data_IF_872114731027
#
_entry.id   IF_872114731027
#
_cell.length_a   1.000
_cell.length_b   1.000
_cell.length_c   1.000
_cell.angle_alpha   90.00
_cell.angle_beta   90.00
_cell.angle_gamma   90.00
#
_symmetry.space_group_name_H-M   'P 1'
#
loop_
_entity.id
_entity.type
_entity.pdbx_description
1 polymer ?
#
# COMPACT_ATOMS: atom_id res chain seq x y z
N UNK A 1 28.09 4.54 14.91
CA UNK A 1 27.70 3.31 13.74
C UNK A 1 26.70 2.38 13.61
N UNK A 2 25.63 3.35 13.57
CA UNK A 2 24.17 3.13 13.03
C UNK A 2 23.56 4.53 12.15
N UNK A 3 23.63 3.68 11.07
CA UNK A 3 23.08 4.73 10.21
C UNK A 3 22.71 3.54 8.75
N UNK A 4 22.97 2.50 8.29
CA UNK A 4 22.76 2.14 6.70
C UNK A 4 21.80 0.91 6.86
N UNK A 5 21.47 0.34 8.20
CA UNK A 5 20.66 -0.68 8.19
C UNK A 5 19.31 -0.16 7.84
N UNK A 6 18.70 0.93 8.67
CA UNK A 6 17.37 1.05 8.76
C UNK A 6 16.29 1.34 7.18
N UNK A 7 17.71 1.65 6.29
CA UNK A 7 17.07 2.34 4.94
C UNK A 7 16.74 1.15 4.12
N UNK A 8 17.30 0.02 4.40
CA UNK A 8 17.55 -1.33 3.91
C UNK A 8 15.99 -2.41 4.23
N UNK A 9 15.56 -1.33 5.28
CA UNK A 9 14.47 -2.24 5.20
C UNK A 9 12.74 -1.82 4.88
N UNK A 10 13.28 -0.27 3.99
CA UNK A 10 11.82 0.45 3.27
C UNK A 10 11.11 -0.30 2.60
N UNK A 11 11.74 -1.47 1.54
CA UNK A 11 10.79 -2.12 0.31
C UNK A 11 11.68 -3.44 0.91
N UNK A 12 10.94 -4.23 1.12
CA UNK A 12 11.18 -5.58 1.12
C UNK A 12 10.21 -6.33 -0.33
N UNK A 13 11.13 -6.84 -1.06
CA UNK A 13 10.45 -7.43 -2.64
C UNK A 13 9.50 -8.09 -2.37
N UNK A 14 8.26 -8.10 -2.60
CA UNK A 14 7.27 -9.02 -2.59
C UNK A 14 7.19 -9.67 -3.74
N UNK A 15 7.22 -10.90 -4.26
CA UNK A 15 6.79 -11.87 -5.66
C UNK A 15 5.97 -11.09 -6.66
N UNK A 16 4.99 -10.09 -6.01
CA UNK A 16 4.45 -9.31 -7.44
C UNK A 16 4.97 -7.61 -7.14
N UNK A 17 4.46 -6.73 -8.15
CA UNK A 17 5.03 -6.06 -8.22
C UNK A 17 3.73 -4.56 -7.64
N UNK A 18 2.46 -5.44 -7.25
CA UNK A 18 1.62 -4.96 -6.61
C UNK A 18 1.77 -4.84 -5.21
N UNK A 19 2.24 -5.58 -4.70
CA UNK A 19 2.39 -5.92 -3.18
C UNK A 19 4.16 -5.13 -2.94
N UNK A 20 4.73 -4.89 -3.70
CA UNK A 20 6.08 -4.01 -3.28
C UNK A 20 5.58 -2.73 -2.98
N UNK A 21 4.53 -2.01 -4.38
CA UNK A 21 3.89 -0.74 -4.23
C UNK A 21 3.12 -0.40 -3.03
N UNK A 22 2.25 -1.37 -2.44
CA UNK A 22 1.51 -1.20 -1.55
C UNK A 22 2.74 -1.67 0.09
N UNK A 23 3.56 -2.03 0.26
CA UNK A 23 4.40 -2.17 1.03
C UNK A 23 5.35 -0.90 1.23
N UNK A 24 5.64 -0.25 0.25
CA UNK A 24 6.05 1.16 0.16
C UNK A 24 5.43 2.50 0.67
N UNK A 25 4.25 2.26 0.03
CA UNK A 25 3.30 3.46 0.56
C UNK A 25 2.98 3.04 1.89
N UNK A 26 2.75 1.91 2.51
CA UNK A 26 2.29 1.37 3.83
C UNK A 26 3.87 1.95 4.74
N UNK A 27 5.32 1.58 4.19
CA UNK A 27 6.08 1.72 5.11
C UNK A 27 6.20 3.86 5.23
N UNK A 28 5.57 4.46 4.16
CA UNK A 28 5.97 5.75 3.96
C UNK A 28 5.33 6.50 4.99
N UNK A 29 3.93 5.29 5.30
CA UNK A 29 3.12 6.08 5.79
C UNK A 29 3.43 5.89 7.46
N UNK A 30 3.42 4.51 7.82
CA UNK A 30 4.20 4.28 9.62
C UNK A 30 5.63 5.65 9.70
N UNK A 31 6.15 5.80 8.85
CA UNK A 31 7.33 6.74 8.83
C UNK A 31 7.16 8.38 8.74
N UNK A 32 5.94 8.70 8.74
CA UNK A 32 5.20 9.85 8.26
C UNK A 32 6.56 10.94 9.50
N UNK A 33 5.45 10.41 10.51
CA UNK A 33 6.37 11.51 11.97
C UNK A 33 7.74 11.72 11.57
N UNK A 34 9.07 10.69 11.13
CA UNK A 34 10.11 10.40 10.91
C UNK A 34 10.47 10.97 10.01
N UNK A 35 9.82 10.81 8.95
CA UNK A 35 10.03 11.94 7.83
C UNK A 35 9.65 13.77 8.02
N UNK A 36 8.97 13.94 8.68
CA UNK A 36 8.57 15.58 8.82
C UNK A 36 9.62 15.49 9.93
N UNK A 37 10.07 15.13 10.95
CA UNK A 37 11.13 15.61 11.73
C UNK A 37 12.49 15.51 10.44
N UNK A 38 12.71 14.63 9.97
CA UNK A 38 14.18 14.69 9.25
C UNK A 38 14.05 15.97 8.26
N UNK A 39 13.15 16.57 8.18
CA UNK A 39 12.88 17.36 6.51
C UNK A 39 13.30 18.48 7.27
N UNK A 40 13.34 18.94 9.14
CA UNK A 40 13.20 20.16 9.66
C UNK A 40 14.54 19.81 10.69
N UNK A 41 15.33 19.05 10.51
CA UNK A 41 16.95 18.72 11.07
C UNK A 41 17.79 19.70 10.79
N UNK A 42 18.60 20.05 11.41
CA UNK A 42 20.07 20.75 10.64
C UNK A 42 21.04 20.67 9.86
N UNK A 43 21.18 19.07 10.09
CA UNK A 43 21.78 17.96 9.23
C UNK A 43 20.83 18.02 7.30
N UNK A 44 19.44 17.85 7.49
CA UNK A 44 18.86 17.64 6.11
C UNK A 44 19.46 19.48 5.83
N UNK A 45 19.17 20.53 6.55
CA UNK A 45 19.45 21.85 5.48
C UNK A 45 20.56 22.24 5.51
N UNK A 46 21.70 21.84 6.01
CA UNK A 46 23.03 21.59 5.74
C UNK A 46 23.34 20.66 3.82
N UNK A 47 22.66 19.88 4.07
CA UNK A 47 22.95 19.12 2.85
C UNK A 47 22.21 19.61 2.10
N UNK A 48 21.08 20.23 1.93
CA UNK A 48 19.77 20.92 0.98
C UNK A 48 20.93 21.60 0.14
N UNK A 49 21.37 22.34 1.01
CA UNK A 49 22.21 23.23 0.31
C UNK A 49 23.66 23.21 -0.14
N UNK A 50 23.93 21.70 -0.28
CA UNK A 50 24.95 21.51 -0.84
C UNK A 50 24.52 20.89 -2.58
N UNK A 51 23.68 20.74 -2.54
CA UNK A 51 22.28 19.95 -3.87
C UNK A 51 22.61 21.24 -4.71
N UNK A 52 23.01 20.67 -5.94
CA UNK A 52 23.06 21.54 -7.01
C UNK A 52 21.59 21.47 -7.67
N UNK A 53 21.50 22.79 -8.74
CA UNK A 53 19.63 22.99 -8.69
C UNK A 53 19.44 22.10 -9.51
N UNK A 54 19.23 20.47 -9.92
CA UNK A 54 17.81 19.99 -10.68
C UNK A 54 17.98 19.38 -9.50
N UNK A 55 18.83 18.28 -8.56
CA UNK A 55 18.26 17.71 -7.10
C UNK A 55 17.85 18.78 -6.22
N UNK A 56 18.44 19.86 -5.85
CA UNK A 56 17.04 20.77 -5.26
C UNK A 56 15.94 21.01 -5.82
N UNK A 57 15.36 21.26 -6.99
CA UNK A 57 13.85 21.10 -6.92
C UNK A 57 13.18 19.75 -6.99
N UNK A 58 13.81 18.42 -6.79
CA UNK A 58 13.11 17.42 -6.75
C UNK A 58 13.08 17.47 -5.18
N UNK A 59 13.85 17.63 -4.49
CA UNK A 59 14.17 17.64 -2.42
C UNK A 59 12.90 18.66 -2.32
N UNK A 60 12.36 19.63 -3.23
CA UNK A 60 11.50 20.47 -2.74
C UNK A 60 10.33 20.10 -3.01
N UNK A 61 10.29 19.38 -4.14
CA UNK A 61 9.07 18.46 -4.33
C UNK A 61 8.49 17.50 -2.70
N UNK A 62 9.97 16.59 -2.52
CA UNK A 62 9.66 15.88 -1.31
C UNK A 62 9.22 16.38 -0.72
N UNK A 63 9.78 17.33 0.08
CA UNK A 63 9.58 18.48 1.10
C UNK A 63 8.08 18.74 0.58
N UNK A 64 7.80 19.31 -0.06
CA UNK A 64 6.37 19.70 -0.81
C UNK A 64 5.26 18.63 -0.25
N UNK A 65 5.68 17.19 -0.55
CA UNK A 65 4.91 16.48 -0.25
C UNK A 65 4.84 15.54 1.27
N UNK A 66 5.95 15.70 1.94
CA UNK A 66 5.64 15.08 3.51
C UNK A 66 5.10 16.78 4.12
N UNK A 67 5.44 17.73 4.04
CA UNK A 67 4.83 18.76 4.62
C UNK A 67 2.76 18.44 3.93
N UNK A 68 2.48 18.24 2.88
CA UNK A 68 0.76 17.97 2.28
C UNK A 68 0.12 16.99 3.47
N UNK A 69 -0.76 17.77 3.98
CA UNK A 69 -2.12 16.87 4.37
C UNK A 69 -2.74 16.23 3.75
N UNK A 70 -2.99 16.24 2.27
CA UNK A 70 -3.96 15.73 1.28
C UNK A 70 -2.97 14.38 1.07
N UNK A 71 -1.49 14.64 0.49
CA UNK A 71 -0.87 13.51 0.38
C UNK A 71 -0.72 12.15 1.41
N UNK A 72 -0.86 12.78 2.63
CA UNK A 72 -0.75 11.70 3.59
C UNK A 72 -2.24 10.92 4.05
N UNK A 73 -3.46 11.92 3.66
CA UNK A 73 -4.78 11.23 3.63
C UNK A 73 -4.97 10.38 2.28
N UNK A 74 -4.48 11.02 1.37
CA UNK A 74 -4.69 9.78 -0.04
C UNK A 74 -3.81 8.76 0.32
N UNK A 75 -2.44 8.67 0.52
CA UNK A 75 -1.96 7.43 0.61
C UNK A 75 -2.53 6.53 1.91
N UNK A 76 -3.03 6.81 3.12
CA UNK A 76 -3.63 6.20 3.89
C UNK A 76 -5.08 5.66 3.59
N UNK A 77 -5.94 6.50 2.92
CA UNK A 77 -6.88 6.15 2.09
C UNK A 77 -6.35 5.01 1.09
N UNK A 78 -5.10 4.92 0.08
CA UNK A 78 -5.01 4.00 -0.42
C UNK A 78 -4.47 2.88 0.61
N UNK A 79 -3.62 2.78 1.10
CA UNK A 79 -2.88 1.81 2.17
C UNK A 79 -4.66 1.55 3.19
N UNK A 80 -5.36 1.79 2.94
CA UNK A 80 -6.93 1.25 3.78
C UNK A 80 -7.63 0.22 2.83
N UNK A 81 -7.51 0.56 1.45
CA UNK A 81 -8.36 -0.24 0.29
C UNK A 81 -7.40 -1.08 -0.08
N UNK A 82 -5.95 -1.05 -0.13
CA UNK A 82 -5.15 -2.07 -0.39
C UNK A 82 -4.65 -3.25 0.59
N UNK A 83 -4.96 -2.93 1.88
CA UNK A 83 -4.62 -3.37 2.60
C UNK A 83 -5.20 -5.04 2.76
N UNK A 84 -6.67 -5.08 2.68
CA UNK A 84 -7.15 -6.08 2.93
C UNK A 84 -7.00 -7.03 1.72
N UNK A 85 -6.82 -6.06 0.12
CA UNK A 85 -6.70 -6.84 -0.76
C UNK A 85 -5.40 -7.79 -1.11
N UNK A 86 -4.31 -7.30 -0.38
CA UNK A 86 -3.25 -7.82 -0.63
C UNK A 86 -2.84 -8.96 0.57
N UNK A 87 -4.03 -9.30 1.73
CA UNK A 87 -4.09 -10.41 2.26
C UNK A 87 -4.86 -11.84 1.35
N UNK A 88 -5.89 -11.24 0.29
CA UNK A 88 -6.45 -11.86 -0.33
C UNK A 88 -5.82 -12.72 -0.91
N UNK A 89 -5.12 -11.62 -1.93
CA UNK A 89 -3.59 -12.19 -2.87
C UNK A 89 -2.63 -12.93 -2.73
N UNK A 90 -2.39 -13.14 -1.16
CA UNK A 90 -1.38 -13.67 -0.39
C UNK A 90 -2.16 -15.05 -0.21
N UNK A 91 -3.19 -15.31 0.06
CA UNK A 91 -4.09 -16.52 0.43
C UNK A 91 -4.10 -17.62 -1.19
N UNK A 92 -4.85 -16.37 -2.55
CA UNK A 92 -4.77 -17.35 -3.83
C UNK A 92 -3.31 -17.46 -3.93
N UNK A 93 -1.95 -16.51 -3.63
CA UNK A 93 -0.28 -17.78 -3.87
C UNK A 93 -0.41 -18.44 -3.35
N UNK A 94 -1.16 -18.62 -1.94
CA UNK A 94 -0.22 -20.00 -1.09
C UNK A 94 -1.16 -21.15 -2.20
N UNK A 95 0.09 -22.55 -2.22
CA UNK A 95 -0.36 -23.51 -2.91
C UNK A 95 -1.71 -24.75 -2.04
N UNK A 96 -2.10 -24.02 -1.11
CA UNK A 96 -3.16 -25.03 -0.50
C UNK A 96 -4.62 -24.89 -0.64
N UNK A 97 -4.39 -25.79 -1.32
CA UNK A 97 -6.04 -25.98 -2.16
C UNK A 97 -7.18 -26.15 -1.18
N UNK A 98 -6.60 -26.21 -0.12
CA UNK A 98 -8.03 -25.89 1.17
C UNK A 98 -8.42 -24.52 1.42
N UNK A 99 -7.97 -23.81 0.88
CA UNK A 99 -7.87 -22.24 1.29
C UNK A 99 -8.94 -21.48 0.44
N UNK A 100 -9.60 -22.56 -0.76
CA UNK A 100 -10.72 -21.94 -1.98
C UNK A 100 -11.62 -21.27 -1.05
N UNK A 101 -12.17 -22.01 -0.39
CA UNK A 101 -13.72 -21.28 0.58
C UNK A 101 -13.37 -20.46 1.55
N UNK A 102 -11.93 -20.29 1.68
CA UNK A 102 -11.57 -19.54 2.61
C UNK A 102 -11.66 -18.18 2.14
N UNK A 103 -11.20 -18.18 1.07
CA UNK A 103 -10.69 -17.55 -0.21
C UNK A 103 -12.06 -16.48 -0.40
N UNK A 104 -13.47 -17.06 -0.52
CA UNK A 104 -14.43 -16.19 -1.10
C UNK A 104 -14.71 -15.44 0.50
N UNK A 105 -14.76 -16.22 1.86
CA UNK A 105 -15.05 -15.73 2.65
C UNK A 105 -14.28 -14.55 3.03
N UNK A 106 -12.82 -14.76 2.67
CA UNK A 106 -12.00 -13.49 2.91
C UNK A 106 -12.04 -12.62 1.81
N UNK A 107 -12.74 -12.58 0.35
CA UNK A 107 -13.15 -11.36 -0.62
C UNK A 107 -14.24 -10.85 0.22
N UNK A 108 -15.35 -11.55 0.64
CA UNK A 108 -16.44 -10.65 1.12
C UNK A 108 -16.32 -10.08 2.77
N UNK A 109 -15.06 -10.44 3.62
CA UNK A 109 -14.72 -9.82 4.89
C UNK A 109 -13.92 -8.35 4.54
N UNK A 110 -13.00 -8.52 3.21
CA UNK A 110 -12.75 -7.80 3.09
C UNK A 110 -13.65 -6.32 2.34
N UNK A 111 -13.91 -6.61 1.22
CA UNK A 111 -15.21 -5.83 0.79
C UNK A 111 -16.23 -5.04 1.51
N UNK A 112 -16.19 -5.81 2.69
CA UNK A 112 -16.72 -5.45 4.30
C UNK A 112 -15.91 -4.32 4.54
N UNK A 113 -15.01 -4.74 4.78
CA UNK A 113 -13.92 -3.72 5.61
C UNK A 113 -14.04 -2.44 4.53
N UNK A 114 -13.66 -2.54 3.61
CA UNK A 114 -13.48 -1.38 2.51
C UNK A 114 -14.50 -0.41 2.21
N UNK A 115 -15.88 -1.11 2.70
CA UNK A 115 -17.25 0.06 2.77
C UNK A 115 -17.46 0.54 4.04
N UNK A 116 -16.80 -0.15 5.02
CA UNK A 116 -16.39 0.52 6.77
C UNK A 116 -15.66 1.68 6.07
N UNK A 117 -14.19 1.72 5.54
CA UNK A 117 -13.35 2.71 5.22
C UNK A 117 -13.35 3.40 4.84
N UNK A 118 -13.91 3.69 3.24
CA UNK A 118 -14.28 4.24 2.14
C UNK A 118 -15.65 5.22 2.26
N UNK A 119 -16.57 4.30 3.40
CA UNK A 119 -18.02 4.95 3.06
C UNK A 119 -18.54 4.95 1.70
N UNK A 120 -19.02 6.03 1.89
CA UNK A 120 -20.32 6.89 0.42
C UNK A 120 -19.34 6.22 -0.86
N UNK A 121 -18.15 6.22 -1.43
CA UNK A 121 -17.48 5.85 -2.22
C UNK A 121 -16.87 4.52 -2.61
N UNK A 122 -17.58 3.69 -1.63
CA UNK A 122 -17.43 2.38 -1.53
C UNK A 122 -17.26 1.67 -3.12
N UNK A 123 -18.69 1.64 -3.50
CA UNK A 123 -18.97 1.06 -4.66
C UNK A 123 -18.28 1.03 -5.44
N UNK A 124 -17.66 1.79 -6.36
CA UNK A 124 -16.45 2.44 -6.94
C UNK A 124 -15.36 1.27 -6.67
N UNK A 125 -15.19 1.23 -5.77
CA UNK A 125 -14.08 0.26 -5.19
C UNK A 125 -14.72 -1.30 -5.53
N UNK A 126 -15.49 -1.57 -5.02
CA UNK A 126 -16.16 -2.90 -5.20
C UNK A 126 -16.08 -3.36 -7.16
N UNK A 127 -17.32 -2.21 -7.59
CA UNK A 127 -17.11 -2.70 -9.00
C UNK A 127 -15.86 -2.83 -9.67
N UNK A 128 -14.81 -2.11 -9.25
CA UNK A 128 -13.14 -2.67 -9.78
C UNK A 128 -12.87 -3.94 -9.14
N UNK A 129 -13.00 -4.39 -7.90
CA UNK A 129 -12.51 -5.60 -7.49
C UNK A 129 -13.33 -6.68 -8.14
N UNK A 130 -14.71 -6.48 -8.18
CA UNK A 130 -15.60 -7.44 -8.42
C UNK A 130 -15.28 -7.77 -10.30
N UNK A 131 -15.21 -6.58 -11.04
CA UNK A 131 -14.37 -7.16 -12.34
C UNK A 131 -13.10 -7.94 -12.36
N UNK A 132 -12.74 -7.59 -11.56
CA UNK A 132 -11.08 -8.34 -11.21
C UNK A 132 -11.07 -9.69 -10.74
N UNK A 133 -12.00 -9.57 -9.73
CA UNK A 133 -12.54 -11.11 -9.15
C UNK A 133 -13.49 -11.99 -10.25
N UNK A 134 -14.20 -11.28 -11.14
CA UNK A 134 -14.84 -12.23 -11.90
C UNK A 134 -13.81 -12.76 -13.08
N UNK A 135 -12.97 -11.65 -13.79
CA UNK A 135 -12.20 -12.19 -14.61
C UNK A 135 -11.26 -13.18 -14.35
N UNK A 136 -10.70 -12.71 -13.59
CA UNK A 136 -8.97 -13.73 -12.88
C UNK A 136 -9.20 -14.79 -12.19
N UNK A 137 -9.67 -14.65 -11.06
CA UNK A 137 -9.67 -15.32 -9.66
C UNK A 137 -11.20 -16.20 -9.52
N UNK A 138 -12.57 -15.79 -10.05
CA UNK A 138 -13.62 -16.64 -10.23
C UNK A 138 -13.41 -17.59 -11.28
N UNK A 139 -13.27 -18.98 -11.01
CA UNK A 139 -13.46 -19.81 -12.29
C UNK A 139 -14.73 -21.15 -11.72
N UNK A 140 -15.49 -21.47 -12.41
CA UNK A 140 -16.88 -22.20 -12.23
C UNK A 140 -16.07 -23.75 -11.34
N UNK A 141 -14.51 -23.92 -11.59
CA UNK A 141 -13.95 -25.17 -10.81
C UNK A 141 -13.88 -24.57 -9.32
N UNK A 142 -13.32 -23.07 -8.91
CA UNK A 142 -13.13 -23.12 -7.59
C UNK A 142 -14.81 -22.25 -7.24
N UNK A 143 -15.76 -22.20 -7.71
CA UNK A 143 -17.01 -21.97 -7.15
C UNK A 143 -17.40 -23.62 -6.65
N UNK A 144 -17.12 -24.64 -7.39
CA UNK A 144 -17.36 -26.08 -7.14
C UNK A 144 -16.97 -26.40 -5.88
N UNK A 145 -16.26 -25.74 -5.00
CA UNK A 145 -15.17 -26.44 -3.98
C UNK A 145 -15.55 -25.48 -2.74
N UNK A 146 -16.60 -24.43 -3.06
CA UNK A 146 -17.24 -23.69 -1.89
C UNK A 146 -18.59 -24.29 -1.53
N UNK A 147 -19.24 -24.63 -2.39
CA UNK A 147 -21.00 -25.01 -2.28
C UNK A 147 -20.46 -26.43 -2.38
#
# INVERSE_FOLDING_TARGET
MRTEAQIRELVRPAITRFATNFLALDSILKHQADLKRMTNTRGWAENYMKLNRKDRKKANIVVGLIDSQTYWKDIAGVTTIFGPLVKVLRMVDSDNKAEMAHLYEAMDRDKFMIKKNVGKGYKKCWTMIDKRWNNQLHQDIHAAGYF
#
